data_IF_977762309734
#
_entry.id   IF_977762309734
#
_cell.length_a   1.000
_cell.length_b   1.000
_cell.length_c   1.000
_cell.angle_alpha   90.00
_cell.angle_beta   90.00
_cell.angle_gamma   90.00
#
_symmetry.space_group_name_H-M   'P 1'
#
loop_
_entity.id
_entity.type
_entity.pdbx_description
1 polymer ?
#
# COMPACT_ATOMS: atom_id res chain seq x y z
N UNK A 1 3.15 10.70 26.32
CA UNK A 1 2.11 11.01 25.70
C UNK A 1 3.45 11.17 24.10
N UNK A 2 4.70 11.23 24.33
CA UNK A 2 4.87 11.13 23.05
C UNK A 2 5.23 9.80 22.16
N UNK A 3 4.49 9.00 22.43
CA UNK A 3 4.28 7.87 22.27
C UNK A 3 3.04 7.84 21.11
N UNK A 4 1.86 8.42 21.91
CA UNK A 4 1.03 8.52 21.14
C UNK A 4 0.88 9.40 19.66
N UNK A 5 2.19 10.57 19.77
CA UNK A 5 1.88 11.09 18.37
C UNK A 5 2.51 10.19 17.52
N UNK A 6 3.78 9.21 17.97
CA UNK A 6 3.97 8.63 16.76
C UNK A 6 2.90 7.29 16.36
N UNK A 7 2.32 7.03 17.03
CA UNK A 7 1.31 6.39 17.06
C UNK A 7 0.54 6.56 16.02
N UNK A 8 0.28 8.17 16.17
CA UNK A 8 -0.65 8.75 14.97
C UNK A 8 -0.10 8.50 13.77
N UNK A 9 1.19 8.87 13.85
CA UNK A 9 1.75 9.59 12.90
C UNK A 9 2.03 8.48 11.70
N UNK A 10 2.18 6.93 12.26
CA UNK A 10 2.15 5.45 12.19
C UNK A 10 1.08 4.72 11.33
N UNK A 11 -0.17 5.13 12.02
CA UNK A 11 -1.52 4.95 11.47
C UNK A 11 -1.97 5.92 10.33
N UNK A 12 -1.14 6.84 9.82
CA UNK A 12 -1.46 7.43 8.44
C UNK A 12 -0.65 6.75 7.29
N UNK A 13 0.13 6.04 7.84
CA UNK A 13 0.90 5.24 6.76
C UNK A 13 0.74 3.88 6.40
N UNK A 14 0.43 3.91 4.53
CA UNK A 14 -0.10 2.68 4.28
C UNK A 14 1.60 1.70 3.95
N UNK A 15 0.96 0.56 3.55
CA UNK A 15 1.76 -0.13 2.63
C UNK A 15 1.09 -0.72 1.42
N UNK A 16 1.36 -0.54 -0.01
CA UNK A 16 1.04 -1.40 -1.27
C UNK A 16 1.77 -2.11 -1.62
N UNK A 17 1.35 -3.69 -1.65
CA UNK A 17 2.12 -5.16 -2.15
C UNK A 17 0.90 -6.11 -3.00
N UNK A 18 1.27 -7.06 -2.53
CA UNK A 18 0.50 -8.01 -3.39
C UNK A 18 0.44 -9.13 -2.45
N UNK A 19 -1.28 -9.51 -2.53
CA UNK A 19 -1.48 -11.09 -1.76
C UNK A 19 -2.28 -11.93 -2.80
N UNK A 20 -1.54 -12.49 -2.96
CA UNK A 20 -2.21 -13.86 -3.75
C UNK A 20 -1.86 -13.44 -5.27
N UNK A 21 -1.24 -12.82 -5.24
CA UNK A 21 -1.01 -12.55 -7.15
C UNK A 21 -1.80 -10.57 -7.21
N UNK A 22 -3.09 -10.43 -6.42
CA UNK A 22 -3.46 -9.61 -6.30
C UNK A 22 -2.75 -8.40 -5.70
N UNK A 23 -3.20 -7.05 -6.14
CA UNK A 23 -2.81 -5.81 -5.57
C UNK A 23 -3.77 -5.43 -4.22
N UNK A 24 -2.79 -5.39 -3.17
CA UNK A 24 -3.10 -4.99 -1.94
C UNK A 24 -2.52 -3.71 -1.21
N UNK A 25 -3.25 -3.23 -0.15
CA UNK A 25 -3.28 -2.01 0.70
C UNK A 25 -3.31 -2.84 2.06
N UNK A 26 -2.26 -2.24 3.15
CA UNK A 26 -2.27 -2.45 4.09
C UNK A 26 -1.81 -1.24 5.16
N UNK A 27 -2.87 -1.23 6.34
CA UNK A 27 -2.29 -0.31 6.90
C UNK A 27 -1.04 -0.72 8.28
N UNK A 28 0.15 0.32 7.75
CA UNK A 28 1.53 -0.11 8.65
C UNK A 28 1.34 -1.00 9.90
N UNK A 29 1.69 -1.65 10.30
CA UNK A 29 1.46 -2.60 11.69
C UNK A 29 0.22 -3.52 11.51
N UNK A 30 -0.07 -3.53 10.82
CA UNK A 30 -1.14 -4.73 10.43
C UNK A 30 -1.16 -5.89 9.85
N UNK A 31 -1.34 -7.09 10.47
CA UNK A 31 -0.94 -8.58 9.03
C UNK A 31 -1.53 -8.52 8.23
N UNK A 32 -3.01 -8.33 8.43
CA UNK A 32 -4.84 -8.00 7.16
C UNK A 32 -4.19 -7.29 6.52
N UNK A 33 -4.69 -7.24 5.12
CA UNK A 33 -4.91 -6.28 4.38
C UNK A 33 -6.58 -5.52 4.80
N UNK A 34 -6.17 -4.52 4.43
CA UNK A 34 -7.39 -3.39 4.44
C UNK A 34 -8.36 -3.57 3.56
N UNK A 35 -7.43 -3.92 2.00
CA UNK A 35 -8.30 -3.92 1.45
C UNK A 35 -7.58 -4.57 0.12
N UNK A 36 -8.00 -5.49 -0.53
CA UNK A 36 -7.46 -6.33 -1.88
C UNK A 36 -8.15 -5.48 -3.14
N UNK A 37 -7.50 -5.56 -3.95
CA UNK A 37 -8.46 -4.59 -4.98
C UNK A 37 -8.24 -5.85 -6.46
N UNK A 38 -9.22 -5.54 -7.01
CA UNK A 38 -9.57 -6.70 -8.34
C UNK A 38 -8.39 -6.58 -9.42
N UNK A 39 -7.34 -6.17 -9.27
CA UNK A 39 -6.38 -5.90 -9.69
C UNK A 39 -4.80 -7.23 -9.96
N UNK A 40 -4.97 -8.42 -11.14
CA UNK A 40 -3.71 -8.62 -10.78
C UNK A 40 -2.57 -7.75 -10.95
N UNK A 41 -1.20 -7.59 -9.94
CA UNK A 41 -0.34 -7.26 -10.36
C UNK A 41 1.00 -8.13 -11.03
N UNK A 42 0.77 -8.95 -11.89
CA UNK A 42 1.12 -9.41 -12.88
C UNK A 42 0.82 -8.45 -14.11
N UNK A 43 -0.52 -7.95 -14.28
CA UNK A 43 -0.82 -6.91 -15.32
C UNK A 43 0.19 -5.91 -14.92
N UNK A 44 1.06 -5.45 -14.56
CA UNK A 44 1.69 -4.18 -14.26
C UNK A 44 3.10 -4.63 -15.29
N UNK A 45 3.82 -3.29 -15.76
CA UNK A 45 5.21 -3.73 -16.02
C UNK A 45 6.26 -4.60 -15.22
N UNK A 46 7.16 -5.15 -15.85
CA UNK A 46 7.87 -6.18 -14.27
C UNK A 46 8.52 -4.84 -12.71
N UNK A 47 9.09 -4.09 -13.31
CA UNK A 47 9.54 -2.61 -12.59
C UNK A 47 8.56 -2.94 -11.35
N UNK A 48 6.91 -2.27 -11.58
CA UNK A 48 6.48 -1.98 -10.75
C UNK A 48 6.26 -3.16 -9.91
N UNK A 49 6.22 -4.92 -10.46
CA UNK A 49 5.97 -5.98 -9.77
C UNK A 49 6.82 -6.01 -8.79
N UNK A 50 7.97 -5.83 -9.03
CA UNK A 50 9.51 -6.07 -7.74
C UNK A 50 8.99 -5.13 -7.11
N UNK A 51 8.86 -3.38 -7.64
CA UNK A 51 8.20 -2.74 -6.43
C UNK A 51 7.42 -3.07 -5.57
N UNK A 52 6.42 -3.53 -6.19
CA UNK A 52 5.00 -4.17 -5.29
C UNK A 52 5.02 -5.15 -3.84
N UNK A 53 6.42 -5.94 -4.70
CA UNK A 53 6.81 -7.11 -3.62
C UNK A 53 7.52 -6.79 -3.15
N UNK A 54 8.37 -5.79 -3.24
CA UNK A 54 9.12 -5.14 -1.71
C UNK A 54 8.40 -4.58 -0.91
N UNK A 55 6.99 -4.09 -1.19
CA UNK A 55 6.12 -3.12 -0.42
C UNK A 55 6.58 -1.98 -0.79
N UNK A 56 5.58 -1.17 -1.27
CA UNK A 56 5.36 0.59 -1.07
C UNK A 56 4.92 1.16 -0.34
N UNK A 57 5.65 1.68 0.58
CA UNK A 57 5.26 2.63 1.90
C UNK A 57 4.29 4.19 1.08
N UNK A 58 3.66 4.03 1.39
CA UNK A 58 2.81 5.72 1.46
C UNK A 58 2.47 6.21 2.45
N UNK A 59 2.98 7.62 2.67
CA UNK A 59 2.64 8.31 4.37
C UNK A 59 1.41 9.22 4.27
N UNK A 60 0.65 9.48 3.16
CA UNK A 60 -0.34 10.27 3.03
C UNK A 60 -1.80 9.94 2.10
N UNK A 61 -2.78 10.09 2.87
CA UNK A 61 -4.05 9.90 1.72
C UNK A 61 -3.52 10.58 0.04
N UNK A 62 -3.03 11.71 0.05
CA UNK A 62 -3.07 11.76 -0.87
C UNK A 62 -2.47 11.56 -1.62
N UNK A 63 -1.02 10.74 -1.07
CA UNK A 63 -0.05 10.17 -2.06
C UNK A 63 -1.06 8.82 -2.31
N UNK A 64 -1.94 8.24 -1.08
CA UNK A 64 -2.08 7.27 -1.43
C UNK A 64 -3.16 7.24 -3.07
N UNK A 65 -3.85 8.42 -2.75
CA UNK A 65 -5.20 8.48 -3.99
C UNK A 65 -4.32 8.40 -5.17
N UNK A 66 -3.43 9.83 -5.59
CA UNK A 66 -2.29 9.36 -6.63
C UNK A 66 -1.80 8.51 -7.17
N UNK A 67 -1.18 7.05 -5.91
CA UNK A 67 -0.95 6.44 -6.31
C UNK A 67 -1.77 5.48 -7.50
N UNK A 68 -2.67 4.82 -6.36
CA UNK A 68 -4.15 4.47 -6.74
C UNK A 68 -4.50 4.77 -8.46
N UNK A 69 -4.59 6.00 -8.61
CA UNK A 69 -5.04 6.47 -10.15
C UNK A 69 -4.20 5.94 -10.97
N UNK A 70 -3.11 6.33 -10.92
CA UNK A 70 -1.85 5.79 -11.81
C UNK A 70 -1.79 4.41 -11.86
N UNK A 71 -2.03 3.67 -11.23
CA UNK A 71 -1.96 2.00 -11.08
C UNK A 71 -3.23 1.26 -11.65
N UNK A 72 -4.45 2.22 -11.07
CA UNK A 72 -5.63 0.69 -11.07
C UNK A 72 -6.99 1.92 -12.36
N UNK A 73 -6.03 3.25 -12.40
CA UNK A 73 -7.19 3.68 -13.66
C UNK A 73 -7.21 3.57 -15.09
#
# INVERSE_FOLDING_TARGET
MKYRKQITALALSFLLGVQNGYIALWKTGCEKPLRVFPYQASMLPLADQLALKKGIVIKSDSKLAEFLEDYLS
#
